data_IF_934053203120
#
_entry.id   IF_934053203120
#
_cell.length_a   1.000
_cell.length_b   1.000
_cell.length_c   1.000
_cell.angle_alpha   90.00
_cell.angle_beta   90.00
_cell.angle_gamma   90.00
#
_symmetry.space_group_name_H-M   'P 1'
#
loop_
_entity.id
_entity.type
_entity.pdbx_description
1 polymer ?
#
# COMPACT_ATOMS: atom_id res chain seq x y z
N UNK A 1 25.08 -4.15 -17.79
CA UNK A 1 23.66 -3.03 -17.71
C UNK A 1 22.56 -3.88 -16.55
N UNK A 2 21.95 -4.72 -17.02
CA UNK A 2 21.44 -5.24 -15.84
C UNK A 2 21.71 -5.83 -14.39
N UNK A 3 23.07 -5.51 -14.00
CA UNK A 3 24.07 -5.18 -13.02
C UNK A 3 23.69 -3.81 -11.90
N UNK A 4 23.41 -2.88 -12.88
CA UNK A 4 22.98 -1.76 -12.25
C UNK A 4 21.86 -1.49 -11.46
N UNK A 5 21.72 -0.85 -10.03
CA UNK A 5 20.55 -0.66 -9.40
C UNK A 5 19.66 0.32 -9.92
N UNK A 6 20.30 1.47 -10.40
CA UNK A 6 19.46 2.61 -10.61
C UNK A 6 18.44 1.67 -11.74
N UNK A 7 18.91 1.37 -12.58
CA UNK A 7 18.31 0.68 -14.20
C UNK A 7 17.46 -0.65 -14.01
N UNK A 8 17.76 -1.04 -12.87
CA UNK A 8 16.65 -1.92 -12.45
C UNK A 8 15.56 -1.70 -11.40
N UNK A 9 15.76 -0.60 -10.64
CA UNK A 9 14.66 0.43 -10.51
C UNK A 9 13.78 0.84 -10.97
N UNK A 10 14.23 1.99 -12.25
CA UNK A 10 13.52 2.28 -13.21
C UNK A 10 12.92 1.35 -13.64
N UNK A 11 13.32 0.47 -14.21
CA UNK A 11 12.64 -0.63 -14.88
C UNK A 11 11.17 -1.19 -14.32
N UNK A 12 11.78 -1.49 -13.13
CA UNK A 12 10.57 -2.13 -12.16
C UNK A 12 9.46 -1.16 -11.90
N UNK A 13 9.95 0.26 -11.91
CA UNK A 13 8.62 0.89 -11.41
C UNK A 13 8.00 1.54 -12.63
N UNK A 14 8.71 1.61 -13.81
CA UNK A 14 8.40 1.89 -15.19
C UNK A 14 7.02 0.68 -15.56
N UNK A 15 7.85 -0.49 -15.75
CA UNK A 15 6.82 -1.55 -16.06
C UNK A 15 5.41 -1.53 -14.92
N UNK A 16 5.95 -1.59 -13.77
CA UNK A 16 4.82 -1.70 -13.02
C UNK A 16 3.84 -0.95 -13.39
N UNK A 17 3.88 0.45 -13.47
CA UNK A 17 3.00 1.45 -13.78
C UNK A 17 2.27 1.29 -14.87
N UNK A 18 3.55 0.63 -16.12
CA UNK A 18 2.53 0.39 -17.18
C UNK A 18 1.81 -0.59 -17.29
N UNK A 19 2.19 -1.66 -16.88
CA UNK A 19 1.35 -3.27 -16.38
C UNK A 19 0.06 -2.49 -15.56
N UNK A 20 -0.55 -1.64 -14.27
CA UNK A 20 -1.28 -1.25 -13.31
C UNK A 20 -2.13 -0.24 -14.07
N UNK A 21 -1.66 0.79 -14.20
CA UNK A 21 -2.35 1.84 -15.33
C UNK A 21 -3.07 1.28 -16.70
N UNK A 22 -1.72 0.70 -17.42
CA UNK A 22 -2.53 0.58 -18.80
C UNK A 22 -4.14 -0.08 -19.10
N UNK A 23 -4.26 -0.68 -18.40
CA UNK A 23 -5.46 -1.50 -18.76
C UNK A 23 -6.64 -0.71 -18.22
N UNK A 24 -7.01 0.80 -18.02
CA UNK A 24 -7.63 1.06 -17.53
C UNK A 24 -8.57 2.19 -18.23
N UNK A 25 -7.89 2.60 -19.16
CA UNK A 25 -8.69 3.55 -20.30
C UNK A 25 -10.29 2.74 -21.16
N UNK A 26 -10.21 1.76 -21.58
CA UNK A 26 -10.91 1.27 -21.90
C UNK A 26 -12.53 0.74 -21.35
N UNK A 27 -12.56 0.13 -20.33
CA UNK A 27 -13.64 -0.80 -19.70
C UNK A 27 -14.55 -0.22 -18.56
N UNK A 28 -14.59 0.77 -17.97
CA UNK A 28 -15.40 1.42 -17.15
C UNK A 28 -14.42 0.77 -15.72
N UNK A 29 -16.02 0.55 -14.78
CA UNK A 29 -15.52 -0.12 -13.75
C UNK A 29 -16.72 -1.30 -13.57
N UNK A 30 -16.65 -2.53 -13.70
CA UNK A 30 -17.40 -3.71 -13.98
C UNK A 30 -17.69 -4.04 -12.75
N UNK A 31 -16.96 -4.18 -11.22
CA UNK A 31 -17.28 -4.69 -10.09
C UNK A 31 -17.92 -4.14 -9.49
N UNK A 32 -18.80 -4.70 -8.69
CA UNK A 32 -19.56 -3.84 -7.72
C UNK A 32 -18.98 -3.02 -6.78
N UNK A 33 -18.14 -3.85 -5.94
CA UNK A 33 -16.87 -3.30 -4.59
C UNK A 33 -16.23 -2.34 -5.65
N UNK A 34 -15.23 -2.39 -6.04
CA UNK A 34 -14.90 -1.46 -6.78
C UNK A 34 -15.89 -0.27 -7.23
N UNK A 35 -16.85 -0.51 -7.99
CA UNK A 35 -18.02 0.83 -8.56
C UNK A 35 -18.61 1.69 -6.34
N UNK A 36 -19.11 0.75 -5.57
CA UNK A 36 -18.65 0.90 -4.45
C UNK A 36 -17.84 1.81 -3.37
N UNK A 37 -17.00 1.85 -4.05
CA UNK A 37 -15.63 2.73 -2.93
C UNK A 37 -15.34 3.62 -3.63
N UNK A 38 -15.57 3.90 -5.45
CA UNK A 38 -15.48 4.75 -5.82
C UNK A 38 -16.47 6.13 -5.81
N UNK A 39 -17.51 5.11 -5.62
CA UNK A 39 -18.56 6.07 -5.07
C UNK A 39 -18.86 6.65 -3.87
N UNK A 40 -18.14 5.75 -2.56
CA UNK A 40 -18.14 6.60 -1.58
C UNK A 40 -17.11 7.34 -1.26
N UNK A 41 -15.75 7.29 -2.11
CA UNK A 41 -14.78 8.19 -2.22
C UNK A 41 -14.86 9.80 -2.87
N UNK A 42 -15.93 9.45 -3.76
CA UNK A 42 -17.14 10.42 -4.47
C UNK A 42 -17.46 11.22 -3.56
N UNK A 43 -18.67 10.72 -2.92
CA UNK A 43 -19.39 11.62 -1.69
C UNK A 43 -18.22 11.92 -0.98
N UNK A 44 -17.69 11.49 -0.49
CA UNK A 44 -16.62 12.13 0.73
C UNK A 44 -15.88 13.39 0.20
N UNK A 45 -15.56 12.69 -1.22
CA UNK A 45 -14.84 14.66 -1.85
C UNK A 45 -15.57 15.72 -1.96
N UNK A 46 -17.00 15.32 -2.29
CA UNK A 46 -17.79 16.01 -2.64
C UNK A 46 -18.66 16.77 -1.49
N UNK A 47 -18.33 16.32 -0.03
CA UNK A 47 -18.81 16.49 1.48
C UNK A 47 -18.37 17.25 1.60
N UNK A 48 -18.59 18.54 2.79
CA UNK A 48 -18.17 19.04 3.82
C UNK A 48 -17.13 18.67 4.97
N UNK A 49 -16.98 17.01 4.75
CA UNK A 49 -16.49 16.06 5.88
C UNK A 49 -15.58 15.32 5.52
N UNK A 50 -14.54 15.08 5.91
CA UNK A 50 -13.31 14.27 5.14
C UNK A 50 -13.63 13.11 5.98
N UNK A 51 -14.44 12.87 7.34
CA UNK A 51 -14.30 11.60 8.17
C UNK A 51 -15.57 10.87 8.01
N UNK A 52 -16.45 11.30 7.58
CA UNK A 52 -18.36 10.70 7.26
C UNK A 52 -18.00 10.45 5.91
N UNK A 53 -18.16 8.84 5.87
CA UNK A 53 -18.10 8.03 4.97
C UNK A 53 -19.97 8.13 4.27
N UNK A 54 -19.96 8.53 3.31
CA UNK A 54 -21.71 8.20 2.92
C UNK A 54 -21.36 7.70 1.53
N UNK A 55 -22.68 6.79 1.71
CA UNK A 55 -22.84 5.65 0.31
C UNK A 55 -24.38 6.24 0.15
N UNK A 56 -24.43 6.96 -1.06
CA UNK A 56 -26.03 7.31 -1.62
C UNK A 56 -26.73 8.20 -0.90
N UNK A 57 -25.71 9.43 -0.48
CA UNK A 57 -25.75 10.40 0.35
C UNK A 57 -26.48 9.72 2.24
N UNK A 58 -26.33 8.36 2.79
CA UNK A 58 -26.42 8.04 3.78
C UNK A 58 -25.54 8.14 4.51
N UNK A 59 -25.36 8.92 5.68
CA UNK A 59 -24.06 8.73 6.56
C UNK A 59 -24.09 7.29 6.68
N UNK A 60 -22.94 6.57 6.63
CA UNK A 60 -23.08 4.87 7.15
C UNK A 60 -21.35 5.29 8.55
N UNK A 61 -22.11 5.48 9.64
CA UNK A 61 -21.07 5.80 10.45
C UNK A 61 -20.43 4.19 10.71
N UNK A 62 -18.91 4.02 10.97
CA UNK A 62 -17.71 3.37 11.44
C UNK A 62 -18.02 2.46 9.98
N UNK A 63 -18.60 2.22 9.01
CA UNK A 63 -18.73 0.91 8.03
C UNK A 63 -16.95 0.72 7.73
N UNK A 64 -16.19 1.94 7.16
CA UNK A 64 -14.64 1.68 6.40
C UNK A 64 -13.94 3.42 7.42
N UNK A 65 -12.72 2.40 7.21
CA UNK A 65 -11.68 3.57 7.74
C UNK A 65 -11.60 4.70 6.13
N UNK A 66 -11.26 6.16 6.84
CA UNK A 66 -11.16 6.80 5.87
C UNK A 66 -10.24 7.48 4.60
N UNK A 67 -8.64 6.66 4.96
CA UNK A 67 -7.40 6.68 4.68
C UNK A 67 -7.54 6.67 2.88
N UNK A 68 -8.33 5.44 2.61
CA UNK A 68 -8.32 5.21 1.00
C UNK A 68 -9.33 5.69 0.25
N UNK A 69 -10.32 6.40 0.80
CA UNK A 69 -11.29 7.17 0.38
C UNK A 69 -10.35 8.73 -0.02
N UNK A 70 -9.90 8.87 1.12
CA UNK A 70 -8.86 10.09 0.74
C UNK A 70 -7.81 10.40 -0.22
N UNK A 71 -7.51 9.02 -0.30
CA UNK A 71 -6.60 9.03 -1.16
C UNK A 71 -7.03 8.81 -2.92
N UNK A 72 -8.40 8.25 -2.89
CA UNK A 72 -8.90 8.14 -4.35
C UNK A 72 -9.85 9.55 -4.67
N UNK A 73 -9.99 10.30 -3.61
CA UNK A 73 -10.25 11.55 -3.83
C UNK A 73 -9.63 12.89 -3.80
N UNK A 74 -8.52 12.52 -3.45
CA UNK A 74 -7.06 13.28 -4.20
C UNK A 74 -7.16 12.89 -5.13
N UNK A 75 -7.00 11.94 -5.99
CA UNK A 75 -6.99 11.49 -7.79
C UNK A 75 -7.90 12.35 -8.21
N UNK A 76 -9.12 11.89 -7.69
CA UNK A 76 -10.33 12.78 -8.44
C UNK A 76 -9.97 14.32 -8.29
N UNK A 77 -9.51 15.14 -7.57
CA UNK A 77 -9.01 16.23 -7.91
C UNK A 77 -7.86 16.70 -9.00
N UNK A 78 -7.43 15.37 -9.08
CA UNK A 78 -5.91 15.87 -10.29
C UNK A 78 -7.03 15.86 -11.28
N UNK A 79 -6.95 14.68 -11.85
CA UNK A 79 -7.98 13.92 -12.87
C UNK A 79 -8.87 13.50 -13.16
N UNK A 80 -10.07 14.46 -12.49
CA UNK A 80 -11.65 14.18 -12.02
C UNK A 80 -12.14 12.54 -12.10
N UNK A 81 -13.24 13.03 -11.32
CA UNK A 81 -14.39 11.71 -11.29
C UNK A 81 -14.62 10.65 -12.50
N UNK A 82 -13.76 9.94 -12.70
CA UNK A 82 -13.34 8.87 -13.77
C UNK A 82 -13.01 7.46 -12.67
N UNK A 83 -13.52 6.57 -13.97
CA UNK A 83 -13.06 4.84 -13.47
C UNK A 83 -11.70 4.90 -13.29
N UNK A 84 -10.66 5.54 -14.52
CA UNK A 84 -9.52 5.80 -13.95
C UNK A 84 -8.73 6.25 -13.15
N UNK A 85 -9.46 7.42 -12.63
CA UNK A 85 -9.22 8.13 -11.09
C UNK A 85 -9.58 7.06 -10.04
N UNK A 86 -10.38 6.32 -10.14
CA UNK A 86 -10.84 5.48 -9.16
C UNK A 86 -9.63 4.32 -8.59
N UNK A 87 -9.08 3.81 -9.28
CA UNK A 87 -7.97 2.87 -9.83
C UNK A 87 -6.56 3.63 -9.62
N UNK A 88 -6.59 4.52 -9.58
CA UNK A 88 -4.84 5.31 -9.76
C UNK A 88 -4.41 5.08 -8.62
N UNK A 89 -4.90 4.88 -7.43
CA UNK A 89 -4.74 5.13 -6.20
C UNK A 89 -3.82 3.65 -5.88
N UNK A 90 -4.53 2.67 -5.96
CA UNK A 90 -4.24 1.46 -6.34
C UNK A 90 -3.16 0.86 -7.10
N UNK A 91 -2.74 1.40 -8.20
CA UNK A 91 -2.15 1.11 -9.10
C UNK A 91 -0.49 1.61 -8.35
N UNK A 92 -0.59 2.97 -8.12
CA UNK A 92 0.55 3.74 -7.22
C UNK A 92 1.12 2.72 -6.27
N UNK A 93 0.17 2.67 -5.06
CA UNK A 93 0.68 1.57 -4.20
C UNK A 93 1.30 0.56 -4.96
N UNK A 94 0.81 -0.34 -5.93
CA UNK A 94 1.05 -1.67 -6.51
C UNK A 94 2.38 -1.34 -7.08
N UNK A 95 2.96 -0.59 -7.42
CA UNK A 95 3.95 -0.04 -7.93
C UNK A 95 5.14 0.11 -7.06
N UNK A 96 4.62 0.43 -5.49
CA UNK A 96 5.52 1.05 -4.35
C UNK A 96 6.03 -0.33 -3.69
N UNK A 97 4.92 -1.01 -3.58
CA UNK A 97 5.32 -2.36 -2.83
C UNK A 97 6.15 -3.10 -3.61
N UNK A 98 6.37 -3.11 -5.38
CA UNK A 98 7.24 -4.17 -6.06
C UNK A 98 8.48 -2.91 -5.70
N UNK A 99 8.39 -1.70 -5.97
CA UNK A 99 9.90 -0.94 -5.24
C UNK A 99 9.98 -1.42 -3.61
N UNK A 100 9.30 -1.39 -2.81
CA UNK A 100 9.62 -1.81 -1.07
C UNK A 100 10.00 -3.43 -0.69
N UNK A 101 9.39 -4.39 -2.22
CA UNK A 101 10.12 -5.54 -2.30
C UNK A 101 11.66 -5.60 -2.86
N UNK A 102 11.82 -4.81 -3.83
CA UNK A 102 12.84 -4.87 -4.34
C UNK A 102 14.36 -3.71 -2.92
N UNK A 103 13.51 -3.13 -2.07
CA UNK A 103 14.38 -2.75 -1.22
C UNK A 103 14.23 -3.19 0.25
N UNK A 104 13.50 -3.95 0.43
CA UNK A 104 13.74 -4.94 1.59
C UNK A 104 14.62 -6.29 1.38
N UNK A 105 14.05 -6.82 0.23
CA UNK A 105 15.26 -8.03 -0.43
C UNK A 105 16.18 -7.30 -0.08
N UNK A 106 17.01 -5.95 -1.28
CA UNK A 106 18.48 -5.63 -0.69
C UNK A 106 19.05 -5.30 0.67
N UNK A 107 18.12 -4.56 1.48
CA UNK A 107 18.81 -4.97 2.56
C UNK A 107 18.80 -5.88 3.15
N UNK A 108 18.28 -6.97 3.34
CA UNK A 108 18.14 -8.61 3.60
C UNK A 108 19.43 -9.26 3.40
N UNK A 109 19.97 -9.19 1.95
CA UNK A 109 20.63 -10.09 0.81
C UNK A 109 21.80 -9.25 0.30
N UNK A 110 21.56 -8.43 0.79
CA UNK A 110 22.65 -6.95 0.09
C UNK A 110 23.48 -7.55 -1.53
N UNK A 111 22.36 -8.38 -2.09
CA UNK A 111 22.23 -8.42 -3.64
C UNK A 111 21.33 -7.85 -5.19
N UNK A 112 22.00 -7.43 -5.67
CA UNK A 112 20.51 -6.31 -7.01
C UNK A 112 20.14 -7.13 -7.34
N UNK A 113 21.00 -8.42 -7.76
CA UNK A 113 20.31 -9.50 -9.00
C UNK A 113 19.00 -10.09 -7.97
N UNK A 114 19.38 -10.63 -7.28
CA UNK A 114 18.65 -11.07 -5.87
C UNK A 114 16.68 -10.68 -5.44
N UNK A 115 17.29 -9.12 -5.47
CA UNK A 115 16.36 -8.00 -4.78
C UNK A 115 15.33 -7.46 -6.33
N UNK A 116 15.88 -7.82 -7.59
CA UNK A 116 15.43 -7.36 -8.65
C UNK A 116 14.70 -8.50 -9.26
N UNK A 117 14.63 -9.94 -9.32
CA UNK A 117 14.19 -11.45 -9.39
C UNK A 117 13.01 -11.31 -8.53
N UNK A 118 13.20 -11.32 -7.39
CA UNK A 118 12.10 -11.00 -5.93
C UNK A 118 10.78 -10.13 -6.43
N UNK A 119 11.28 -8.57 -7.01
CA UNK A 119 10.58 -7.54 -6.98
C UNK A 119 9.54 -7.68 -8.54
N UNK A 120 10.40 -8.28 -9.35
CA UNK A 120 10.06 -8.89 -10.95
C UNK A 120 9.09 -10.06 -10.89
N UNK A 121 9.42 -11.19 -10.17
CA UNK A 121 8.18 -12.08 -9.93
C UNK A 121 6.61 -11.75 -9.32
N UNK A 122 6.69 -10.31 -8.45
CA UNK A 122 5.71 -10.30 -8.15
C UNK A 122 4.41 -9.83 -8.86
N UNK A 123 5.17 -9.34 -10.10
CA UNK A 123 4.60 -8.76 -11.03
C UNK A 123 3.42 -9.86 -11.52
N UNK A 124 3.78 -10.79 -11.33
CA UNK A 124 2.78 -12.15 -12.12
C UNK A 124 1.89 -12.70 -11.30
N UNK A 125 1.58 -13.04 -10.12
CA UNK A 125 0.76 -13.20 -9.59
C UNK A 125 -0.45 -12.28 -9.65
N UNK A 126 -1.50 -13.56 -10.33
CA UNK A 126 -2.70 -12.83 -11.32
C UNK A 126 -3.75 -12.04 -9.88
N UNK A 127 -3.84 -12.66 -9.13
CA UNK A 127 -3.99 -11.71 -8.02
C UNK A 127 -3.63 -10.60 -7.45
N UNK A 128 -2.21 -10.55 -7.31
CA UNK A 128 -1.62 -9.02 -6.94
C UNK A 128 -1.64 -8.48 -8.44
N UNK A 129 -0.98 -8.60 -9.38
CA UNK A 129 -1.74 -8.01 -10.60
C UNK A 129 -3.19 -7.39 -11.32
N UNK A 130 -4.24 -8.09 -10.40
CA UNK A 130 -5.74 -8.08 -10.71
C UNK A 130 -6.12 -7.06 -9.28
N UNK A 131 -5.93 -7.17 -8.31
CA UNK A 131 -5.85 -6.06 -7.34
C UNK A 131 -5.72 -5.18 -7.44
N UNK A 132 -3.87 -4.97 -8.01
CA UNK A 132 -3.27 -3.50 -8.24
C UNK A 132 -3.74 -2.54 -9.41
N UNK A 133 -4.88 -3.42 -10.34
CA UNK A 133 -5.28 -2.29 -11.59
C UNK A 133 -7.04 -2.21 -10.69
N UNK A 134 -7.65 -2.42 -9.66
CA UNK A 134 -8.75 -2.48 -9.25
C UNK A 134 -8.82 -1.52 -8.08
N UNK A 135 -10.18 -0.99 -8.10
CA UNK A 135 -10.69 0.07 -7.18
C UNK A 135 -10.35 -0.32 -5.56
N UNK A 136 -9.39 -1.20 -5.48
CA UNK A 136 -10.23 -1.76 -3.89
C UNK A 136 -9.04 -1.68 -2.57
N UNK A 137 -9.25 -1.73 -1.47
CA UNK A 137 -8.85 -0.91 -0.62
C UNK A 137 -7.40 -2.05 -0.45
N UNK A 138 -7.44 -3.51 -0.73
CA UNK A 138 -6.64 -4.46 -0.22
C UNK A 138 -4.86 -3.93 -0.98
N UNK A 139 -4.75 -3.20 -1.73
CA UNK A 139 -3.37 -3.21 -2.19
C UNK A 139 -3.03 -1.75 -1.59
N UNK A 140 -3.77 -0.86 -1.30
CA UNK A 140 -3.14 0.16 0.13
C UNK A 140 -2.92 -0.36 1.23
N UNK A 141 -3.58 -1.36 1.87
CA UNK A 141 -3.36 -1.83 2.80
C UNK A 141 -2.15 -2.60 3.08
N UNK A 142 -1.70 -3.86 1.93
CA UNK A 142 -0.65 -4.30 1.81
C UNK A 142 0.32 -3.59 1.59
N UNK A 143 0.35 -2.01 1.00
CA UNK A 143 1.55 -1.43 1.20
C UNK A 143 2.14 -0.90 2.37
N UNK A 144 1.14 -0.32 3.16
CA UNK A 144 1.11 0.10 4.41
C UNK A 144 1.45 -1.11 5.14
N UNK A 145 1.34 -2.46 5.25
CA UNK A 145 1.71 -3.42 5.78
C UNK A 145 3.21 -3.90 5.42
N UNK A 146 3.76 -4.46 4.49
CA UNK A 146 4.99 -4.05 3.70
C UNK A 146 5.87 -2.91 4.21
N UNK A 147 5.64 -1.78 4.04
CA UNK A 147 6.46 -0.70 4.90
C UNK A 147 6.15 -0.89 6.49
N UNK A 148 5.34 -1.00 7.50
CA UNK A 148 5.69 -0.89 8.38
C UNK A 148 6.72 -2.52 8.93
N UNK A 149 6.25 -3.66 7.64
CA UNK A 149 7.86 -4.75 8.04
C UNK A 149 9.08 -4.12 7.53
N UNK A 150 8.78 -3.29 6.71
CA UNK A 150 10.34 -3.27 6.42
C UNK A 150 10.96 -1.81 7.31
N UNK A 151 10.55 -1.25 8.11
CA UNK A 151 10.56 -0.33 8.97
C UNK A 151 11.03 -1.08 10.42
N UNK A 152 10.07 -1.90 10.58
CA UNK A 152 10.43 -2.67 11.55
C UNK A 152 11.47 -3.78 11.35
N UNK A 153 12.14 -3.94 10.71
CA UNK A 153 13.57 -4.70 10.22
C UNK A 153 14.65 -3.69 10.29
N UNK A 154 14.56 -2.48 9.71
CA UNK A 154 15.59 -0.97 10.03
C UNK A 154 15.15 -0.89 11.36
N UNK A 155 14.41 -0.81 11.86
CA UNK A 155 14.30 -0.61 13.57
C UNK A 155 14.93 -1.24 14.47
N UNK A 156 15.21 -2.60 14.07
CA UNK A 156 16.45 -3.42 15.04
C UNK A 156 17.85 -3.04 14.70
N UNK A 157 18.34 -2.35 13.96
CA UNK A 157 19.38 -1.57 13.78
C UNK A 157 18.96 0.00 14.21
N UNK A 158 18.31 0.54 14.04
CA UNK A 158 17.97 1.97 14.03
C UNK A 158 16.60 2.27 14.63
N UNK A 159 16.53 2.61 16.24
CA UNK A 159 15.19 2.79 16.85
C UNK A 159 14.33 4.32 15.82
N UNK A 160 15.03 4.85 14.88
CA UNK A 160 14.13 6.21 14.79
C UNK A 160 12.93 5.34 13.44
N UNK A 161 13.51 3.95 13.34
CA UNK A 161 12.60 3.44 12.35
C UNK A 161 11.30 2.75 13.01
N UNK A 162 11.46 2.55 14.55
CA UNK A 162 9.97 2.02 15.22
C UNK A 162 8.92 3.63 15.11
N UNK A 163 9.48 4.21 15.16
CA UNK A 163 8.29 5.67 14.80
C UNK A 163 7.58 5.65 13.77
N UNK A 164 8.45 4.85 12.94
CA UNK A 164 7.72 5.14 11.18
C UNK A 164 7.30 3.59 10.46
N UNK A 165 7.78 2.57 11.96
CA UNK A 165 7.03 1.52 11.88
C UNK A 165 5.43 1.18 12.43
N UNK A 166 5.15 2.34 13.69
CA UNK A 166 3.99 2.71 14.31
C UNK A 166 3.25 3.62 13.14
N UNK A 167 3.48 4.44 12.32
CA UNK A 167 2.84 5.76 11.99
C UNK A 167 2.30 4.83 10.53
N UNK A 168 3.39 3.72 9.65
CA UNK A 168 2.67 2.87 8.68
C UNK A 168 1.85 1.76 9.20
N UNK A 169 1.82 1.50 10.11
CA UNK A 169 0.52 0.31 11.39
C UNK A 169 -0.33 1.30 11.51
N UNK A 170 -0.37 2.56 11.83
CA UNK A 170 -1.27 3.49 12.05
C UNK A 170 -2.14 3.78 10.69
N UNK A 171 -1.23 4.20 9.21
CA UNK A 171 -2.05 3.97 7.79
C UNK A 171 -2.84 2.60 7.27
N UNK A 172 -1.88 1.55 8.03
CA UNK A 172 -2.68 0.32 8.04
C UNK A 172 -4.16 0.28 8.58
N UNK A 173 -4.32 0.37 9.68
CA UNK A 173 -5.76 0.38 10.86
C UNK A 173 -6.53 1.58 9.91
N UNK A 174 -6.54 2.79 9.59
CA UNK A 174 -6.63 3.21 8.71
C UNK A 174 -7.15 3.36 7.39
N UNK A 175 -6.86 2.10 6.94
CA UNK A 175 -7.18 1.27 5.50
C UNK A 175 -7.99 0.18 5.83
N UNK A 176 -7.77 -0.65 6.77
CA UNK A 176 -8.82 -1.88 6.51
C UNK A 176 -8.91 -2.35 8.30
N UNK A 177 -9.22 -1.28 9.33
CA UNK A 177 -9.56 -1.26 10.61
C UNK A 177 -8.31 -2.89 11.18
N UNK A 178 -9.59 -3.69 11.87
CA UNK A 178 -9.14 -5.08 12.57
C UNK A 178 -7.62 -5.53 11.30
N UNK A 179 -7.45 -5.44 10.12
CA UNK A 179 -6.39 -6.19 9.72
C UNK A 179 -5.27 -5.27 9.44
N UNK A 180 -5.35 -3.96 9.49
CA UNK A 180 -4.63 -3.27 9.92
C UNK A 180 -3.74 -3.26 11.03
N UNK A 181 -4.09 -3.99 12.01
CA UNK A 181 -3.19 -4.50 12.95
C UNK A 181 -2.16 -5.59 13.07
N UNK A 182 -2.23 -6.32 11.91
CA UNK A 182 -1.32 -7.34 11.41
C UNK A 182 0.23 -6.95 11.85
N UNK A 183 0.67 -5.84 11.35
CA UNK A 183 2.00 -5.57 11.85
C UNK A 183 2.08 -5.70 12.90
N UNK A 184 1.51 -4.92 13.96
CA UNK A 184 2.00 -5.21 15.51
C UNK A 184 1.80 -6.79 15.52
N UNK A 185 1.11 -7.56 15.34
CA UNK A 185 0.84 -9.13 15.85
C UNK A 185 2.35 -9.55 15.23
N UNK A 186 2.55 -9.63 14.46
CA UNK A 186 3.20 -9.50 13.75
C UNK A 186 4.95 -9.30 14.19
N UNK A 187 5.31 -8.40 14.32
CA UNK A 187 6.24 -7.50 15.28
C UNK A 187 6.51 -8.28 16.52
N UNK A 188 5.37 -7.89 17.50
CA UNK A 188 5.57 -8.99 18.59
C UNK A 188 6.02 -10.01 18.43
N UNK A 189 5.51 -10.70 17.73
CA UNK A 189 5.66 -12.31 17.38
C UNK A 189 7.29 -12.45 17.44
N UNK A 190 7.44 -11.59 15.90
CA UNK A 190 9.02 -11.64 15.31
C UNK A 190 10.20 -11.33 16.86
N UNK A 191 9.85 -10.01 17.10
CA UNK A 191 10.75 -9.72 18.49
C UNK A 191 11.09 -11.04 19.68
N UNK A 192 9.86 -11.10 19.93
CA UNK A 192 9.91 -12.69 21.29
C UNK A 192 10.61 -13.83 20.79
N UNK A 193 10.61 -14.56 18.90
CA UNK A 193 11.33 -15.00 18.25
C UNK A 193 12.69 -14.57 18.65
N UNK A 194 13.03 -13.69 17.93
CA UNK A 194 14.46 -13.41 17.66
C UNK A 194 15.60 -12.73 19.23
N UNK A 195 14.70 -13.34 20.35
CA UNK A 195 15.12 -12.88 21.81
C UNK A 195 15.54 -11.52 21.88
N UNK A 196 15.20 -10.74 21.31
CA UNK A 196 15.85 -9.27 21.55
C UNK A 196 14.52 -8.29 22.29
N UNK A 197 14.18 -8.59 22.95
CA UNK A 197 13.18 -8.17 23.86
C UNK A 197 13.68 -6.93 25.08
N UNK A 198 15.14 -7.01 25.48
CA UNK A 198 16.02 -6.26 26.42
C UNK A 198 16.45 -4.73 25.31
N UNK A 199 16.33 -5.03 24.08
CA UNK A 199 17.07 -3.80 23.58
C UNK A 199 16.13 -2.89 23.22
N UNK A 200 14.04 -3.31 23.36
CA UNK A 200 13.48 -2.66 23.18
C UNK A 200 12.98 -1.41 24.84
N UNK A 201 13.54 -1.84 25.39
CA UNK A 201 13.60 -1.21 27.21
C UNK A 201 14.53 -0.77 27.57
N UNK A 202 15.96 -0.91 27.15
CA UNK A 202 17.37 -0.19 27.15
C UNK A 202 16.82 1.14 27.23
N UNK A 203 16.89 2.17 27.85
CA UNK A 203 17.05 3.73 28.12
C UNK A 203 18.80 4.03 27.42
N UNK A 204 19.00 5.22 26.87
CA UNK A 204 20.10 5.55 26.44
C UNK A 204 21.40 4.79 26.77
#
# INVERSE_FOLDING_TARGET
MFSNRTFQVIFLVYSSLLVFLGRQLDRGITNFDDAYYAQKAKEIFLSDSLWVVTWKGVAYFFDNPPLPFWLTGLAYKFFGVSGYAAVFSSAIFGALIVYLTYSLCNYLYKDNWTSFLAAFVLLFPGMFLDASRRGMLDITLAFFVTAAMYCLVKGLENRKFYLLYGLMTGCAVLTKSVLGFFPIVIGIIFIFWHGKFKKLFDPM
#
